data_IF_762065760563
#
_entry.id   IF_762065760563
#
_cell.length_a   1.000
_cell.length_b   1.000
_cell.length_c   1.000
_cell.angle_alpha   90.00
_cell.angle_beta   90.00
_cell.angle_gamma   90.00
#
_symmetry.space_group_name_H-M   'P 1'
#
loop_
_entity.id
_entity.type
_entity.pdbx_description
1 polymer ?
#
# COMPACT_ATOMS: atom_id res chain seq x y z
N UNK A 1 -9.09 -1.52 -13.96
CA UNK A 1 -7.65 -1.30 -13.73
C UNK A 1 -7.13 -2.03 -12.67
N UNK A 2 -6.14 -2.90 -12.93
CA UNK A 2 -5.36 -3.91 -11.55
C UNK A 2 -5.22 -2.49 -10.62
N UNK A 3 -5.59 -2.63 -9.15
CA UNK A 3 -5.63 -1.83 -8.32
C UNK A 3 -5.31 -2.31 -7.18
N UNK A 4 -4.41 -1.85 -5.85
CA UNK A 4 -4.05 -2.21 -4.75
C UNK A 4 -4.46 -1.14 -3.53
N UNK A 5 -5.07 -1.58 -2.44
CA UNK A 5 -5.48 -0.95 -0.92
C UNK A 5 -5.13 -1.53 0.03
N UNK A 6 -3.67 -1.51 -0.03
CA UNK A 6 -3.01 -2.04 0.95
C UNK A 6 -3.16 -1.38 2.22
N UNK A 7 -2.69 -1.77 3.67
CA UNK A 7 -2.57 -1.46 4.72
C UNK A 7 -1.11 -1.24 5.22
N UNK A 8 -0.46 0.37 5.76
CA UNK A 8 0.81 0.21 6.45
C UNK A 8 0.71 0.01 8.16
N UNK A 9 1.00 -0.82 8.84
CA UNK A 9 0.75 -0.61 10.43
C UNK A 9 1.50 0.41 10.49
N UNK A 10 0.89 1.53 11.25
CA UNK A 10 0.92 2.97 12.20
C UNK A 10 0.62 3.02 13.42
N UNK A 11 -0.26 1.74 13.72
CA UNK A 11 -0.57 2.00 14.95
C UNK A 11 -0.40 0.55 16.03
N UNK A 12 -0.63 0.31 17.08
CA UNK A 12 -0.54 -1.01 17.75
C UNK A 12 -2.37 -1.70 17.25
N UNK A 13 -1.90 -3.14 17.64
CA UNK A 13 -3.36 -3.54 17.44
C UNK A 13 -4.25 -3.55 18.21
N UNK A 14 -5.70 -3.08 17.97
CA UNK A 14 -6.77 -3.03 18.63
C UNK A 14 -7.42 -1.38 18.57
N UNK A 15 -6.48 -0.17 17.53
CA UNK A 15 -6.92 0.96 17.74
C UNK A 15 -7.93 1.58 16.64
N UNK A 16 -9.03 1.73 16.87
CA UNK A 16 -10.30 1.73 15.39
C UNK A 16 -9.38 2.61 14.38
N UNK A 17 -9.53 2.52 13.27
CA UNK A 17 -9.25 3.58 12.19
C UNK A 17 -9.55 4.78 12.46
N UNK A 18 -10.84 4.76 12.70
CA UNK A 18 -11.82 6.10 12.39
C UNK A 18 -11.86 6.64 13.95
N UNK A 19 -10.94 6.47 14.97
CA UNK A 19 -11.04 7.16 16.46
C UNK A 19 -10.02 8.48 16.54
N UNK A 20 -10.34 9.34 17.06
CA UNK A 20 -9.63 10.31 18.09
C UNK A 20 -8.37 9.43 18.05
N UNK A 21 -8.14 8.43 18.73
CA UNK A 21 -6.56 7.44 19.31
C UNK A 21 -5.87 7.37 17.73
N UNK A 22 -6.61 6.99 16.74
CA UNK A 22 -5.75 6.53 15.46
C UNK A 22 -5.07 7.94 14.95
N UNK A 23 -5.88 9.20 15.01
CA UNK A 23 -5.54 10.39 14.85
C UNK A 23 -4.37 10.77 15.46
N UNK A 24 -3.84 10.52 16.58
CA UNK A 24 -2.95 10.63 17.29
C UNK A 24 -1.82 9.67 16.95
N UNK A 25 -2.39 8.46 16.49
CA UNK A 25 -1.04 7.64 16.20
C UNK A 25 -0.71 7.94 14.68
N UNK A 26 -1.22 8.98 13.63
CA UNK A 26 -1.32 9.07 12.49
C UNK A 26 -0.35 10.16 12.58
N UNK A 27 -0.20 11.24 13.62
CA UNK A 27 1.12 12.07 14.00
C UNK A 27 2.48 11.33 14.46
N UNK A 28 2.75 9.82 14.58
CA UNK A 28 3.58 9.26 15.41
C UNK A 28 5.09 9.47 14.61
N UNK A 29 6.09 9.00 15.29
CA UNK A 29 7.40 8.45 14.77
C UNK A 29 6.56 7.21 13.86
N UNK A 30 6.19 6.31 14.31
CA UNK A 30 5.65 5.20 14.02
C UNK A 30 4.79 5.66 12.40
N UNK A 31 4.01 6.06 12.36
CA UNK A 31 2.94 6.63 11.01
C UNK A 31 4.33 6.75 9.99
N UNK A 32 5.48 7.99 10.21
CA UNK A 32 6.17 8.45 9.53
C UNK A 32 6.80 7.19 9.19
N UNK A 33 7.34 6.11 9.63
CA UNK A 33 8.25 5.62 9.29
C UNK A 33 7.51 4.94 8.36
N UNK A 34 5.94 4.15 8.34
CA UNK A 34 4.85 3.44 7.77
C UNK A 34 4.84 4.24 6.33
N UNK A 35 4.39 5.94 6.63
CA UNK A 35 4.50 6.52 5.48
C UNK A 35 5.30 6.50 4.27
N UNK A 36 7.05 6.99 4.68
CA UNK A 36 7.90 6.43 3.80
C UNK A 36 7.82 5.02 3.55
N UNK A 37 7.44 3.87 3.91
CA UNK A 37 7.41 2.48 3.65
C UNK A 37 6.99 2.60 2.89
N UNK A 38 5.48 2.73 2.80
CA UNK A 38 4.45 2.83 1.49
C UNK A 38 4.74 3.71 0.71
N UNK A 39 5.44 4.67 0.54
CA UNK A 39 5.79 6.03 -0.52
C UNK A 39 6.93 4.28 -1.55
N UNK A 40 7.83 3.93 -0.77
CA UNK A 40 8.46 3.24 -1.19
C UNK A 40 8.02 1.92 -1.78
N UNK A 41 7.26 1.35 -1.22
CA UNK A 41 6.41 -0.12 -1.54
C UNK A 41 5.78 0.30 -2.97
N UNK A 42 5.07 1.74 -3.16
CA UNK A 42 4.54 2.10 -4.41
C UNK A 42 5.53 2.12 -5.43
N UNK A 43 6.17 3.16 -5.30
CA UNK A 43 7.59 3.42 -6.61
C UNK A 43 7.86 2.38 -6.78
N UNK A 44 8.85 1.23 -6.07
CA UNK A 44 9.31 0.18 -6.59
C UNK A 44 8.25 -1.24 -7.22
N UNK A 45 6.96 -1.08 -6.84
CA UNK A 45 5.73 -1.90 -7.34
C UNK A 45 5.45 -1.38 -8.78
N UNK A 46 5.69 0.38 -8.83
CA UNK A 46 5.60 0.64 -10.29
C UNK A 46 6.93 0.71 -10.82
N UNK A 47 8.15 1.09 -10.14
CA UNK A 47 9.33 0.13 -10.89
C UNK A 47 9.24 -1.05 -11.75
N UNK A 48 8.88 -2.56 -10.66
CA UNK A 48 8.87 -3.64 -11.62
C UNK A 48 8.33 -3.91 -12.22
N UNK A 49 6.80 -3.44 -12.65
CA UNK A 49 5.91 -2.93 -13.57
C UNK A 49 6.60 -2.61 -14.70
N UNK A 50 6.89 -1.12 -14.58
CA UNK A 50 7.34 -0.79 -15.45
C UNK A 50 9.20 -1.03 -16.38
N UNK A 51 9.92 -2.14 -15.45
CA UNK A 51 11.01 -3.07 -15.93
C UNK A 51 10.85 -4.50 -16.71
N UNK A 52 9.25 -4.60 -16.21
CA UNK A 52 9.40 -6.46 -17.11
C UNK A 52 7.47 -5.87 -17.56
N UNK A 53 7.71 -5.44 -18.49
CA UNK A 53 6.33 -5.84 -19.71
C UNK A 53 5.58 -6.86 -19.82
N UNK A 54 6.32 -8.21 -19.31
CA UNK A 54 5.49 -9.60 -19.30
C UNK A 54 4.66 -9.33 -17.42
N UNK A 55 5.12 -8.43 -16.81
CA UNK A 55 4.58 -8.61 -15.21
C UNK A 55 3.47 -7.95 -15.16
N UNK A 56 3.46 -5.91 -16.34
CA UNK A 56 2.43 -5.92 -16.11
C UNK A 56 1.30 -6.42 -17.50
N UNK A 57 1.79 -7.30 -17.87
CA UNK A 57 0.61 -7.93 -18.84
C UNK A 57 -0.14 -8.95 -18.17
N UNK A 58 0.67 -9.74 -17.31
CA UNK A 58 -0.04 -10.42 -16.36
C UNK A 58 -0.99 -10.19 -15.06
N UNK A 59 -0.58 -9.13 -14.52
CA UNK A 59 -1.60 -8.10 -13.71
C UNK A 59 -2.48 -7.70 -14.48
N UNK A 60 -2.70 -7.46 -15.95
CA UNK A 60 -3.71 -7.08 -16.38
C UNK A 60 -4.51 -8.27 -17.07
N UNK A 61 -3.98 -9.13 -17.04
CA UNK A 61 -5.07 -10.47 -17.57
C UNK A 61 -5.39 -11.09 -16.01
N UNK A 62 -4.80 -11.00 -15.31
CA UNK A 62 -5.28 -11.67 -13.98
C UNK A 62 -6.19 -10.96 -14.02
N UNK A 63 -6.29 -9.41 -13.65
CA UNK A 63 -7.61 -8.59 -13.12
C UNK A 63 -8.55 -9.06 -14.87
N UNK A 64 -8.59 -8.96 -15.73
CA UNK A 64 -9.78 -9.29 -16.78
C UNK A 64 -9.97 -10.90 -16.18
N UNK A 65 -9.27 -11.72 -16.16
CA UNK A 65 -9.74 -13.37 -16.31
C UNK A 65 -10.20 -13.49 -14.78
N UNK A 66 -10.10 -12.68 -13.49
CA UNK A 66 -10.79 -13.14 -12.43
C UNK A 66 -11.81 -11.94 -11.89
N UNK A 67 -12.65 -11.12 -12.87
CA UNK A 67 -13.93 -10.50 -12.81
C UNK A 67 -14.70 -11.16 -12.76
#
# INVERSE_FOLDING_TARGET
>A
LPTIHPYIRISPNGVPGHSRDFAEWARSPMARAGMVAGAKALALTALDLLASPPALQQAKADFTEGG
#
